data_IF_872870198297
#
_entry.id   IF_872870198297
#
_cell.length_a   1.000
_cell.length_b   1.000
_cell.length_c   1.000
_cell.angle_alpha   90.00
_cell.angle_beta   90.00
_cell.angle_gamma   90.00
#
_symmetry.space_group_name_H-M   'P 1'
#
loop_
_entity.id
_entity.type
_entity.pdbx_description
1 polymer ?
#
# COMPACT_ATOMS: atom_id res chain seq x y z
N UNK A 1 -9.22 2.94 34.47
CA UNK A 1 -9.30 2.10 33.24
C UNK A 1 -10.01 2.22 31.82
N UNK A 2 -9.16 2.92 30.59
CA UNK A 2 -9.79 3.03 29.54
C UNK A 2 -10.42 1.52 29.01
N UNK A 3 -11.36 1.52 28.55
CA UNK A 3 -11.75 0.39 27.41
C UNK A 3 -11.58 0.55 26.50
N UNK A 4 -10.87 -0.15 25.88
CA UNK A 4 -10.46 -0.25 24.71
C UNK A 4 -11.58 -1.08 23.80
N UNK A 5 -12.32 -0.60 22.94
CA UNK A 5 -13.62 -1.07 22.41
C UNK A 5 -12.53 -1.96 21.08
N UNK A 6 -13.05 -3.67 20.68
CA UNK A 6 -11.88 -4.12 19.55
C UNK A 6 -12.83 -4.00 18.26
N UNK A 7 -12.22 -3.10 17.75
CA UNK A 7 -12.73 -2.63 16.37
C UNK A 7 -12.84 -3.83 15.81
N UNK A 8 -14.15 -4.52 15.02
CA UNK A 8 -14.80 -5.49 14.44
C UNK A 8 -13.61 -6.44 13.66
N UNK A 9 -13.47 -7.36 13.52
CA UNK A 9 -12.69 -8.12 12.29
C UNK A 9 -13.03 -7.78 10.97
N UNK A 10 -14.76 -7.55 10.80
CA UNK A 10 -15.11 -7.21 9.25
C UNK A 10 -14.27 -5.94 8.92
N UNK A 11 -13.91 -4.95 9.84
CA UNK A 11 -13.26 -3.77 9.31
C UNK A 11 -11.87 -3.88 9.02
N UNK A 12 -11.48 -5.43 8.98
CA UNK A 12 -9.89 -5.89 8.25
C UNK A 12 -9.73 -5.59 6.76
N UNK A 13 -11.28 -6.24 6.16
CA UNK A 13 -11.15 -5.84 4.75
C UNK A 13 -11.27 -4.55 3.94
N UNK A 14 -9.99 -4.05 3.91
CA UNK A 14 -10.35 -3.00 3.11
C UNK A 14 -10.37 -3.09 1.42
N UNK A 15 -11.76 -2.23 1.25
CA UNK A 15 -11.77 -2.79 -0.31
C UNK A 15 -11.13 -2.65 -1.23
N UNK A 16 -10.37 -1.23 -0.84
CA UNK A 16 -9.56 -0.75 -2.01
C UNK A 16 -8.41 -1.28 -2.33
N UNK A 17 -7.47 -2.60 -1.16
CA UNK A 17 -6.87 -2.88 -0.33
C UNK A 17 -6.91 -4.51 -0.85
N UNK A 18 -6.73 -4.83 -2.01
CA UNK A 18 -7.14 -6.34 -2.95
C UNK A 18 -5.75 -7.21 -2.76
N UNK A 19 -4.64 -6.49 -1.80
CA UNK A 19 -3.59 -7.25 -1.74
C UNK A 19 -3.04 -7.87 -0.36
N UNK A 20 -4.71 -7.90 0.20
CA UNK A 20 -4.24 -8.16 1.58
C UNK A 20 -4.51 -9.87 1.68
N UNK A 21 -5.10 -10.66 0.49
CA UNK A 21 -5.04 -12.07 -0.26
C UNK A 21 -3.05 -12.55 0.11
N UNK A 22 -2.36 -11.52 -0.44
CA UNK A 22 -0.75 -11.91 -1.09
C UNK A 22 0.27 -12.10 -0.15
N UNK A 23 -0.07 -12.05 1.53
CA UNK A 23 0.67 -12.46 2.59
C UNK A 23 1.38 -13.28 2.50
N UNK A 24 0.81 -14.41 2.34
CA UNK A 24 1.42 -15.37 2.66
C UNK A 24 2.68 -16.02 1.47
N UNK A 25 1.74 -16.21 -0.23
CA UNK A 25 2.46 -16.37 -1.15
C UNK A 25 3.64 -14.68 -0.86
N UNK A 26 3.40 -13.96 -0.97
CA UNK A 26 4.27 -13.20 -1.26
C UNK A 26 5.54 -13.16 -0.31
N UNK A 27 5.27 -13.37 0.81
CA UNK A 27 5.97 -13.69 2.03
C UNK A 27 7.73 -14.94 1.63
N UNK A 28 6.69 -15.87 0.99
CA UNK A 28 6.78 -17.49 0.88
C UNK A 28 7.82 -17.37 -0.21
N UNK A 29 7.56 -16.89 -1.57
CA UNK A 29 8.72 -15.99 -2.68
C UNK A 29 9.65 -15.72 -2.18
N UNK A 30 9.27 -14.27 -1.23
CA UNK A 30 10.71 -13.53 -0.94
C UNK A 30 11.44 -14.23 0.00
N UNK A 31 11.47 -15.22 0.77
CA UNK A 31 12.02 -16.16 1.62
C UNK A 31 12.59 -17.32 0.67
N UNK A 32 11.87 -17.49 -0.16
CA UNK A 32 12.86 -18.30 -1.54
C UNK A 32 13.69 -17.80 -2.65
N UNK A 33 13.57 -16.68 -2.60
CA UNK A 33 14.30 -15.86 -3.49
C UNK A 33 15.68 -15.69 -2.47
N UNK A 34 15.68 -15.17 -1.33
CA UNK A 34 16.43 -14.77 -0.38
C UNK A 34 17.69 -15.97 0.02
N UNK A 35 16.90 -16.59 0.13
CA UNK A 35 17.67 -18.00 0.05
C UNK A 35 18.54 -18.57 -0.94
N UNK A 36 18.45 -18.35 -2.02
CA UNK A 36 18.76 -18.76 -3.33
C UNK A 36 19.88 -17.59 -3.55
N UNK A 37 19.32 -16.60 -3.06
CA UNK A 37 20.23 -15.17 -3.58
C UNK A 37 19.93 -14.34 -2.66
N UNK A 38 20.76 -13.94 -2.10
CA UNK A 38 20.28 -13.11 -0.77
C UNK A 38 20.40 -11.41 -1.42
N UNK A 39 19.12 -10.61 -0.57
CA UNK A 39 18.94 -9.48 -1.04
C UNK A 39 19.61 -8.65 -0.51
N UNK A 40 20.03 -7.52 -1.56
CA UNK A 40 20.68 -6.37 -0.42
C UNK A 40 19.71 -5.47 -0.17
N UNK A 41 18.72 -5.27 -0.99
CA UNK A 41 17.89 -3.68 -1.11
C UNK A 41 16.42 -4.38 -2.06
N UNK A 42 15.55 -4.25 -1.01
CA UNK A 42 13.50 -3.80 -1.41
C UNK A 42 13.41 -3.40 -1.84
N UNK A 43 12.83 -2.97 -2.89
CA UNK A 43 12.02 -1.98 -3.27
C UNK A 43 10.65 -2.60 -3.47
N UNK A 44 9.77 -1.72 -3.03
CA UNK A 44 8.38 -1.98 -3.26
C UNK A 44 7.48 -0.57 -3.20
N UNK A 45 6.60 -0.55 -4.52
CA UNK A 45 6.02 0.70 -5.25
C UNK A 45 4.70 0.34 -4.91
N UNK A 46 3.79 1.85 -4.88
CA UNK A 46 2.85 1.48 -4.14
C UNK A 46 1.63 1.27 -4.97
N UNK A 47 0.29 0.74 -4.55
CA UNK A 47 -0.98 -0.29 -4.51
C UNK A 47 -0.77 -1.33 -4.76
N UNK A 48 -1.69 -2.37 -4.00
CA UNK A 48 -2.10 -2.24 -2.67
C UNK A 48 -0.99 -1.74 -1.35
N UNK A 49 -1.60 -1.45 -0.38
CA UNK A 49 -1.19 -0.66 0.98
C UNK A 49 -0.63 -2.03 1.52
N UNK A 50 -1.47 -3.21 1.45
CA UNK A 50 -0.84 -4.03 1.79
C UNK A 50 0.43 -5.08 1.87
N UNK A 51 0.75 -4.70 0.50
CA UNK A 51 2.11 -4.91 0.18
C UNK A 51 3.10 -4.21 0.14
N UNK A 52 3.26 -3.02 0.80
CA UNK A 52 4.15 -2.53 1.42
C UNK A 52 4.31 -2.54 3.08
N UNK A 53 2.94 -2.87 3.53
CA UNK A 53 3.16 -3.84 4.82
C UNK A 53 3.89 -5.10 5.09
N UNK A 54 3.88 -5.58 4.14
CA UNK A 54 4.56 -7.04 4.12
C UNK A 54 6.08 -7.43 4.10
N UNK A 55 6.38 -6.11 2.94
CA UNK A 55 7.77 -5.89 2.45
C UNK A 55 8.29 -5.32 4.09
N UNK A 56 7.61 -4.81 5.04
CA UNK A 56 8.35 -4.46 6.05
C UNK A 56 8.11 -5.53 6.72
N UNK A 57 7.54 -6.28 6.78
CA UNK A 57 6.87 -7.92 7.81
C UNK A 57 8.39 -8.51 7.34
N UNK A 58 9.08 -8.56 6.14
CA UNK A 58 10.13 -9.31 5.68
C UNK A 58 11.59 -8.69 6.14
N UNK A 59 11.53 -7.39 5.71
CA UNK A 59 12.42 -6.60 6.71
C UNK A 59 13.02 -6.42 7.74
N UNK A 60 11.72 -6.55 8.42
CA UNK A 60 11.63 -7.32 10.53
C UNK A 60 12.32 -8.59 10.58
N UNK A 61 12.25 -9.42 9.74
CA UNK A 61 12.84 -11.17 9.80
C UNK A 61 14.43 -10.86 9.34
N UNK A 62 14.99 -9.86 8.27
CA UNK A 62 15.69 -9.55 7.63
C UNK A 62 16.36 -8.44 7.56
N UNK A 63 17.23 -7.84 9.15
CA UNK A 63 17.24 -6.75 9.72
C UNK A 63 18.69 -6.06 8.54
N UNK A 64 19.59 -7.06 7.55
CA UNK A 64 20.42 -6.89 6.78
C UNK A 64 19.50 -6.08 5.80
N UNK A 65 18.31 -6.18 5.04
CA UNK A 65 18.26 -5.54 4.13
C UNK A 65 17.72 -4.23 3.54
N UNK A 66 17.92 -3.58 3.13
CA UNK A 66 17.53 -1.81 2.54
C UNK A 66 16.33 -1.59 1.97
N UNK A 67 15.36 -1.64 3.14
CA UNK A 67 14.33 -1.34 2.54
C UNK A 67 13.46 -0.25 2.46
N UNK A 68 12.75 0.14 0.82
CA UNK A 68 12.62 1.58 -0.05
C UNK A 68 11.29 0.93 -0.07
N UNK A 69 10.80 1.82 0.22
CA UNK A 69 9.41 2.27 -0.26
C UNK A 69 8.96 3.41 -0.97
N UNK A 70 8.34 2.88 -2.01
CA UNK A 70 7.83 4.21 -3.12
C UNK A 70 6.27 4.28 -2.98
N UNK A 71 6.19 5.54 -2.61
CA UNK A 71 4.50 5.92 -1.78
C UNK A 71 3.75 6.43 -3.19
N UNK A 72 4.06 6.50 -4.25
CA UNK A 72 3.20 7.06 -5.66
C UNK A 72 1.80 6.31 -5.64
N UNK A 73 0.65 6.96 -5.67
CA UNK A 73 -0.54 6.50 -5.71
C UNK A 73 -0.89 6.56 -6.68
N UNK A 74 -1.31 5.98 -7.06
CA UNK A 74 -1.63 5.27 -8.64
C UNK A 74 -3.62 6.28 -8.76
N UNK A 75 -3.96 6.38 -7.39
CA UNK A 75 -4.99 7.10 -7.78
C UNK A 75 -4.71 8.74 -8.18
N UNK A 76 -3.86 8.94 -7.72
CA UNK A 76 -3.73 11.08 -7.85
C UNK A 76 -2.84 11.03 -9.61
N UNK A 77 -2.81 9.95 -10.42
CA UNK A 77 -2.57 10.10 -11.17
C UNK A 77 -3.36 9.69 -12.59
N UNK A 78 -4.33 9.28 -12.37
CA UNK A 78 -6.11 8.10 -12.89
C UNK A 78 -6.84 8.95 -12.57
N UNK A 79 -6.71 10.53 -12.87
CA UNK A 79 -8.18 11.48 -13.13
C UNK A 79 -9.91 10.88 -12.46
N UNK A 80 -10.07 9.77 -11.53
CA UNK A 80 -11.31 9.58 -10.90
C UNK A 80 -11.95 11.03 -10.19
N UNK A 81 -10.96 11.53 -8.88
CA UNK A 81 -11.36 12.37 -8.16
C UNK A 81 -10.98 13.80 -8.39
N UNK A 82 -9.39 14.40 -9.54
CA UNK A 82 -9.56 15.74 -9.51
C UNK A 82 -10.44 16.36 -10.53
N UNK A 83 -10.79 15.42 -11.43
CA UNK A 83 -11.95 15.61 -12.72
C UNK A 83 -13.15 16.15 -12.40
N UNK A 84 -14.07 15.85 -11.09
CA UNK A 84 -15.10 15.91 -10.72
C UNK A 84 -15.43 17.23 -9.72
N UNK A 85 -13.86 17.77 -8.83
CA UNK A 85 -14.07 18.38 -8.16
C UNK A 85 -14.37 19.53 -8.74
N UNK A 86 -13.40 20.28 -9.29
CA UNK A 86 -12.62 21.10 -10.55
C UNK A 86 -13.62 21.32 -11.43
N UNK A 87 -14.74 20.74 -11.53
CA UNK A 87 -15.92 21.19 -12.93
C UNK A 87 -16.92 21.32 -12.30
N UNK A 88 -17.04 21.83 -10.86
CA UNK A 88 -18.07 22.94 -10.77
C UNK A 88 -17.35 24.53 -10.06
N UNK A 89 -15.72 24.62 -9.74
CA UNK A 89 -15.51 25.64 -9.96
C UNK A 89 -15.07 26.09 -11.48
N UNK A 90 -15.04 25.31 -12.43
CA UNK A 90 -14.77 26.07 -13.32
C UNK A 90 -16.07 26.85 -14.86
N UNK A 91 -16.96 26.65 -14.02
CA UNK A 91 -18.34 27.70 -14.69
C UNK A 91 -18.75 28.47 -14.06
N UNK A 92 -17.60 29.23 -12.90
CA UNK A 92 -17.99 31.03 -12.59
C UNK A 92 -16.70 31.86 -13.54
N UNK A 93 -15.39 30.99 -13.70
CA UNK A 93 -14.68 31.23 -15.06
C UNK A 93 -15.03 31.89 -15.87
N UNK A 94 -16.03 31.11 -16.80
CA UNK A 94 -16.58 31.42 -18.23
C UNK A 94 -17.33 32.36 -18.21
N UNK A 95 -17.61 33.39 -17.59
CA UNK A 95 -18.92 34.63 -17.68
C UNK A 95 -18.50 35.84 -17.07
N UNK A 96 -17.44 35.96 -16.80
CA UNK A 96 -16.77 37.10 -15.59
C UNK A 96 -15.71 37.80 -17.19
#
# INVERSE_FOLDING_TARGET
MGSIRLINPLIKQNLFDRGYAWRKPLLNELEGIHRNKPIDVLVVTGAPFSLLYYGAEFKMRHKEIKYVVDFRDPWTWGGITEYRLCRHSRKDFRNS
#
